data_IF_435656313059
#
_entry.id   IF_435656313059
#
_cell.length_a   1.000
_cell.length_b   1.000
_cell.length_c   1.000
_cell.angle_alpha   90.00
_cell.angle_beta   90.00
_cell.angle_gamma   90.00
#
_symmetry.space_group_name_H-M   'P 1'
#
loop_
_entity.id
_entity.type
_entity.pdbx_description
1 polymer ?
#
# COMPACT_ATOMS: atom_id res chain seq x y z
N UNK A 1 9.18 -27.54 -11.88
CA UNK A 1 9.35 -26.05 -11.01
C UNK A 1 9.86 -24.98 -11.76
N UNK A 2 8.65 -23.98 -11.88
CA UNK A 2 9.20 -22.82 -12.78
C UNK A 2 9.32 -21.66 -11.70
N UNK A 3 10.84 -21.52 -12.25
CA UNK A 3 11.61 -19.95 -11.34
C UNK A 3 10.91 -18.77 -12.48
N UNK A 4 9.61 -18.69 -12.06
CA UNK A 4 9.13 -17.14 -13.06
C UNK A 4 10.46 -16.08 -12.53
N UNK A 5 11.65 -15.63 -13.74
CA UNK A 5 11.81 -14.35 -13.72
C UNK A 5 11.12 -13.40 -13.86
N UNK A 6 11.26 -12.44 -12.85
CA UNK A 6 10.12 -10.99 -12.77
C UNK A 6 11.03 -10.16 -13.47
N UNK A 7 10.66 -10.06 -14.76
CA UNK A 7 10.64 -9.34 -15.49
C UNK A 7 10.16 -8.19 -16.06
N UNK A 8 10.44 -7.03 -15.68
CA UNK A 8 9.95 -5.92 -15.72
C UNK A 8 9.06 -5.36 -17.09
N UNK A 9 8.41 -4.55 -17.11
CA UNK A 9 7.87 -4.73 -18.65
C UNK A 9 7.98 -3.28 -19.01
N UNK A 10 9.26 -3.33 -20.04
CA UNK A 10 9.50 -2.02 -20.30
C UNK A 10 8.03 -1.26 -21.42
N UNK A 11 7.18 -1.29 -21.40
CA UNK A 11 6.20 -0.67 -21.96
C UNK A 11 5.81 1.07 -22.81
N UNK A 12 7.27 1.22 -22.88
CA UNK A 12 7.51 2.62 -23.88
C UNK A 12 6.80 2.60 -25.07
N UNK A 13 5.40 2.98 -25.16
CA UNK A 13 4.65 3.26 -26.28
C UNK A 13 3.91 4.40 -26.56
N UNK A 14 4.28 5.37 -26.34
CA UNK A 14 3.17 6.85 -26.68
C UNK A 14 1.65 6.69 -27.14
N UNK A 15 0.78 7.14 -26.51
CA UNK A 15 -0.33 7.26 -26.76
C UNK A 15 -0.49 8.79 -26.00
N UNK A 16 -0.95 10.17 -26.44
CA UNK A 16 -0.72 10.97 -25.87
C UNK A 16 -3.18 10.66 -25.70
N UNK A 17 -3.08 10.57 -24.45
CA UNK A 17 -4.83 10.61 -24.03
C UNK A 17 -4.31 11.31 -22.21
N UNK A 18 -5.64 12.26 -22.39
CA UNK A 18 -6.32 13.21 -21.46
C UNK A 18 -5.99 13.09 -20.12
N UNK A 19 -5.59 13.51 -19.46
CA UNK A 19 -6.03 13.77 -17.70
C UNK A 19 -5.55 12.77 -16.92
N UNK A 20 -4.86 11.92 -17.11
CA UNK A 20 -4.40 10.96 -16.16
C UNK A 20 -3.49 10.66 -15.78
N UNK A 21 -2.80 11.47 -14.66
CA UNK A 21 -1.43 11.03 -14.34
C UNK A 21 0.08 10.18 -14.76
N UNK A 22 -0.02 11.49 -15.69
CA UNK A 22 1.20 10.59 -16.89
C UNK A 22 2.83 11.06 -16.81
N UNK A 23 3.23 10.89 -15.52
CA UNK A 23 4.17 10.95 -14.86
C UNK A 23 4.48 9.61 -14.44
N UNK A 24 5.72 9.05 -14.35
CA UNK A 24 6.59 7.83 -13.95
C UNK A 24 6.49 8.67 -12.72
N UNK A 25 5.07 7.86 -12.17
CA UNK A 25 5.00 7.33 -10.23
C UNK A 25 6.17 6.04 -10.13
N UNK A 26 7.04 6.25 -9.85
CA UNK A 26 8.46 4.86 -9.23
C UNK A 26 7.45 4.17 -8.14
N UNK A 27 7.24 3.12 -8.36
CA UNK A 27 6.25 2.14 -7.04
C UNK A 27 7.09 2.43 -6.74
N UNK A 28 6.62 1.77 -5.44
CA UNK A 28 7.39 1.81 -4.15
C UNK A 28 8.97 0.33 -4.30
N UNK A 29 9.03 0.35 -5.06
CA UNK A 29 9.84 -0.83 -5.47
C UNK A 29 10.80 -0.81 -6.34
N UNK A 30 10.99 0.90 -6.52
CA UNK A 30 12.10 1.50 -7.52
C UNK A 30 13.04 2.08 -6.61
N UNK A 31 14.38 2.46 -6.83
CA UNK A 31 15.49 2.74 -6.62
C UNK A 31 15.04 4.41 -5.90
N UNK A 32 14.54 5.01 -4.59
CA UNK A 32 14.14 5.37 -3.81
C UNK A 32 15.11 5.95 -2.88
N UNK A 33 15.12 7.40 -2.46
CA UNK A 33 16.30 7.76 -1.10
C UNK A 33 15.20 8.32 -0.47
N UNK A 34 15.72 7.50 0.53
CA UNK A 34 14.59 7.15 2.23
C UNK A 34 15.69 8.27 2.66
N UNK A 35 14.79 9.32 3.25
CA UNK A 35 15.48 9.95 4.65
C UNK A 35 13.99 9.45 6.09
N UNK A 36 14.69 9.13 6.73
CA UNK A 36 14.39 8.94 8.04
C UNK A 36 13.75 10.39 8.75
N UNK A 37 12.44 10.73 8.77
CA UNK A 37 11.93 11.78 9.13
C UNK A 37 11.35 12.12 10.31
N UNK A 38 11.15 10.84 11.21
CA UNK A 38 10.63 10.95 12.76
C UNK A 38 10.82 9.53 13.20
N UNK A 39 11.05 9.80 14.48
CA UNK A 39 10.86 7.92 15.31
C UNK A 39 9.61 8.39 16.40
N UNK A 40 9.04 8.09 16.53
CA UNK A 40 8.24 7.80 17.44
C UNK A 40 7.91 5.74 18.15
N UNK A 41 7.93 5.92 19.48
CA UNK A 41 7.53 4.70 20.19
C UNK A 41 8.02 3.46 18.96
N UNK A 42 9.26 3.44 18.78
CA UNK A 42 10.13 2.13 18.04
C UNK A 42 9.96 2.31 16.41
N UNK A 43 8.90 2.73 15.93
CA UNK A 43 8.22 2.80 14.98
C UNK A 43 9.50 4.12 13.80
N UNK A 44 9.76 3.66 12.96
CA UNK A 44 10.73 5.09 11.99
C UNK A 44 9.94 5.24 10.84
N UNK A 45 9.70 6.49 10.48
CA UNK A 45 9.23 6.89 9.21
C UNK A 45 9.92 7.70 8.21
N UNK A 46 9.61 7.27 7.26
CA UNK A 46 10.58 7.84 6.04
C UNK A 46 9.77 8.27 4.95
N UNK A 47 10.40 9.72 4.17
CA UNK A 47 10.15 10.02 2.94
C UNK A 47 11.04 9.81 1.84
N UNK A 48 10.25 9.90 0.75
CA UNK A 48 11.27 9.58 -0.30
C UNK A 48 12.17 11.01 -0.43
N UNK A 49 12.85 11.39 -0.87
CA UNK A 49 13.81 12.83 -1.33
C UNK A 49 14.35 12.73 -2.64
N UNK A 50 13.72 11.74 -3.55
CA UNK A 50 14.58 11.37 -4.65
C UNK A 50 13.88 12.39 -5.81
N UNK A 51 12.53 12.51 -5.68
CA UNK A 51 11.75 13.91 -6.66
C UNK A 51 10.90 14.45 -5.38
N UNK A 52 11.23 15.19 -4.44
CA UNK A 52 10.43 16.40 -3.78
C UNK A 52 10.29 17.93 -4.66
N UNK A 53 10.99 17.51 -6.23
CA UNK A 53 10.56 19.04 -7.04
C UNK A 53 9.70 18.85 -8.13
N UNK A 54 9.08 17.59 -8.08
CA UNK A 54 8.29 17.61 -9.14
C UNK A 54 6.44 18.17 -9.08
N UNK A 55 6.40 18.70 -7.78
CA UNK A 55 5.43 18.68 -7.34
C UNK A 55 4.21 17.77 -6.90
N UNK A 56 5.08 16.58 -7.21
CA UNK A 56 4.08 15.25 -7.03
C UNK A 56 4.02 15.15 -5.56
N UNK A 57 3.07 13.97 -5.55
CA UNK A 57 3.00 13.81 -3.98
C UNK A 57 3.81 12.95 -3.26
N UNK A 58 3.96 13.19 -1.84
CA UNK A 58 5.81 12.01 -1.06
C UNK A 58 5.20 10.90 -1.15
N UNK A 59 5.98 10.04 -1.88
CA UNK A 59 6.03 8.41 -1.35
C UNK A 59 6.40 8.46 0.68
N UNK A 60 5.72 7.89 1.53
CA UNK A 60 6.77 7.29 2.98
C UNK A 60 6.21 6.12 2.88
N UNK A 61 7.45 5.87 3.92
CA UNK A 61 6.91 4.51 4.72
C UNK A 61 7.21 4.22 6.01
N UNK A 62 6.52 3.25 6.77
CA UNK A 62 7.25 2.84 8.18
C UNK A 62 7.30 1.72 8.74
N UNK A 63 9.00 1.90 9.08
CA UNK A 63 9.30 0.62 9.47
C UNK A 63 9.24 0.23 11.27
N UNK A 64 8.66 -0.57 11.62
CA UNK A 64 9.10 -0.90 12.76
C UNK A 64 9.08 -2.64 13.43
N UNK A 65 9.18 -3.07 14.34
CA UNK A 65 9.37 -4.19 14.86
C UNK A 65 8.72 -4.48 15.55
N UNK A 66 7.92 -6.26 15.77
CA UNK A 66 6.23 -6.60 15.89
C UNK A 66 7.09 -7.41 16.62
N UNK A 67 6.68 -8.14 17.75
CA UNK A 67 6.85 -8.87 19.01
C UNK A 67 5.82 -10.31 18.08
N UNK A 68 6.02 -10.42 16.63
CA UNK A 68 4.94 -12.09 16.60
C UNK A 68 5.31 -12.31 15.17
N UNK A 69 4.87 -13.53 14.83
CA UNK A 69 5.27 -14.00 13.21
C UNK A 69 4.89 -13.40 12.33
N UNK A 70 5.40 -13.41 11.15
CA UNK A 70 5.42 -12.81 9.81
C UNK A 70 4.00 -13.00 9.39
N UNK A 71 3.37 -14.52 9.27
CA UNK A 71 2.18 -14.91 9.05
C UNK A 71 1.01 -14.14 9.84
N UNK A 72 1.46 -14.30 11.44
CA UNK A 72 0.33 -13.55 12.03
C UNK A 72 -0.03 -11.89 11.50
N UNK A 73 1.12 -11.21 11.09
CA UNK A 73 1.64 -10.12 11.25
C UNK A 73 0.22 -9.73 9.70
N UNK A 74 0.59 -10.82 8.80
CA UNK A 74 0.37 -10.92 7.44
C UNK A 74 -1.43 -11.48 7.48
N UNK A 75 -1.91 -12.17 8.38
CA UNK A 75 -3.45 -12.65 8.79
C UNK A 75 -4.02 -11.38 8.88
N UNK A 76 -3.36 -10.64 10.26
CA UNK A 76 -4.44 -9.18 10.59
C UNK A 76 -4.00 -7.60 9.54
N UNK A 77 -2.98 -8.15 8.59
CA UNK A 77 -3.19 -6.55 7.58
C UNK A 77 -4.22 -7.26 6.38
N UNK A 78 -4.39 -8.65 6.34
CA UNK A 78 -5.26 -8.78 4.95
C UNK A 78 -6.63 -9.00 5.63
N UNK A 79 -6.89 -9.22 6.90
CA UNK A 79 -8.11 -9.36 6.88
C UNK A 79 -9.61 -8.30 6.94
N UNK A 80 -10.30 -8.23 6.37
CA UNK A 80 -11.42 -7.80 5.93
C UNK A 80 -12.60 -7.31 6.91
N UNK A 81 -12.85 -8.01 8.19
CA UNK A 81 -13.58 -8.63 8.59
C UNK A 81 -13.54 -7.25 9.78
N UNK A 82 -14.42 -6.23 9.96
CA UNK A 82 -14.48 -5.08 10.07
C UNK A 82 -14.51 -5.29 12.02
N UNK A 83 -14.97 -6.40 12.91
CA UNK A 83 -14.44 -5.82 13.82
C UNK A 83 -12.94 -6.69 14.67
N UNK A 84 -11.96 -7.06 13.57
CA UNK A 84 -10.36 -7.49 14.17
C UNK A 84 -9.99 -6.21 13.32
N UNK A 85 -10.63 -5.18 12.58
CA UNK A 85 -9.51 -4.39 11.41
C UNK A 85 -10.12 -3.18 12.35
N UNK A 86 -11.08 -3.03 12.71
CA UNK A 86 -10.87 -1.48 13.92
C UNK A 86 -10.18 -1.52 14.89
N UNK A 87 -9.44 -2.93 15.56
CA UNK A 87 -8.78 -2.79 17.00
C UNK A 87 -7.77 -1.69 16.44
N UNK A 88 -6.92 -1.79 15.47
CA UNK A 88 -6.00 -1.30 15.11
C UNK A 88 -5.63 -0.24 14.56
N UNK A 89 -6.83 -0.18 13.00
CA UNK A 89 -6.51 0.72 11.97
C UNK A 89 -8.10 1.27 12.21
N UNK A 90 -7.53 3.01 12.67
CA UNK A 90 -8.36 4.10 13.30
C UNK A 90 -8.88 4.46 12.15
N UNK A 91 -8.04 4.25 10.68
CA UNK A 91 -8.24 5.50 9.43
C UNK A 91 -9.53 4.72 8.44
N UNK A 92 -9.26 2.96 8.61
CA UNK A 92 -9.87 3.04 7.48
C UNK A 92 -10.92 2.36 7.99
N UNK A 93 -12.66 3.03 7.34
CA UNK A 93 -13.57 2.51 7.35
C UNK A 93 -14.00 0.72 7.18
N UNK A 94 -15.30 0.90 6.25
CA UNK A 94 -15.73 -0.51 6.30
C UNK A 94 -14.87 -1.30 4.81
N UNK A 95 -14.12 -2.28 4.43
CA UNK A 95 -13.39 -3.20 3.41
C UNK A 95 -14.31 -4.39 3.30
N UNK A 96 -14.37 -4.33 1.96
CA UNK A 96 -15.71 -5.30 0.96
C UNK A 96 -14.58 -5.59 -0.17
N UNK A 97 -14.48 -7.41 -0.08
CA UNK A 97 -14.05 -8.08 -1.21
C UNK A 97 -14.65 -7.59 -2.46
N UNK A 98 -13.87 -7.30 -3.73
CA UNK A 98 -14.63 -7.25 -5.01
C UNK A 98 -14.68 -7.88 -5.66
N UNK A 99 -13.53 -8.88 -6.32
CA UNK A 99 -13.04 -10.12 -6.52
C UNK A 99 -11.92 -11.03 -6.19
N UNK A 100 -11.46 -11.76 -6.19
CA UNK A 100 -10.60 -12.66 -6.16
C UNK A 100 -10.32 -14.03 -7.09
N UNK A 101 -8.95 -13.81 -7.76
CA UNK A 101 -8.52 -14.61 -8.56
C UNK A 101 -7.99 -16.31 -8.15
N UNK A 102 -7.12 -16.26 -7.32
CA UNK A 102 -6.25 -17.34 -7.29
C UNK A 102 -5.71 -17.41 -5.68
N UNK A 103 -6.24 -16.54 -4.77
CA UNK A 103 -5.79 -17.20 -3.68
C UNK A 103 -4.86 -15.77 -3.04
N UNK A 104 -4.38 -15.14 -3.82
CA UNK A 104 -3.04 -14.43 -3.89
C UNK A 104 -3.29 -13.49 -4.11
N UNK A 105 -3.91 -12.65 -5.02
CA UNK A 105 -4.59 -11.76 -5.83
C UNK A 105 -5.90 -11.51 -5.49
N UNK A 106 -6.12 -10.18 -5.30
CA UNK A 106 -7.35 -9.76 -4.67
C UNK A 106 -8.01 -8.39 -5.09
N UNK A 107 -9.18 -7.99 -5.19
CA UNK A 107 -9.59 -6.55 -5.47
C UNK A 107 -10.52 -6.00 -4.05
N UNK A 108 -10.18 -5.06 -3.38
CA UNK A 108 -10.58 -4.60 -2.23
C UNK A 108 -11.41 -2.88 -2.24
N UNK A 109 -12.78 -3.08 -1.95
CA UNK A 109 -13.37 -2.04 -1.95
C UNK A 109 -13.23 -1.15 -0.29
N UNK A 110 -12.77 -0.27 0.02
CA UNK A 110 -12.52 0.53 0.94
C UNK A 110 -13.30 2.06 1.48
N UNK A 111 -13.63 2.14 2.81
CA UNK A 111 -14.16 3.31 3.29
C UNK A 111 -12.96 4.31 3.81
N UNK A 112 -13.06 5.08 4.38
CA UNK A 112 -12.27 5.87 5.32
C UNK A 112 -13.41 6.11 6.33
N UNK A 113 -12.94 5.94 8.01
CA UNK A 113 -13.95 6.34 9.37
C UNK A 113 -13.93 7.61 9.30
N UNK A 114 -15.40 7.92 8.92
CA UNK A 114 -16.19 9.61 9.07
C UNK A 114 -15.61 10.33 10.29
N UNK A 115 -15.47 9.56 11.68
CA UNK A 115 -14.81 10.37 12.79
C UNK A 115 -13.42 10.99 12.61
N UNK A 116 -12.84 10.63 11.09
CA UNK A 116 -11.74 11.16 10.57
C UNK A 116 -11.82 12.08 10.20
N UNK A 117 -12.96 12.18 9.04
CA UNK A 117 -13.05 13.06 8.16
C UNK A 117 -13.77 14.25 8.50
N UNK A 118 -12.87 15.56 8.33
CA UNK A 118 -13.69 16.74 8.86
C UNK A 118 -14.96 17.45 8.22
N UNK A 119 -15.58 17.90 8.92
CA UNK A 119 -16.97 18.01 7.84
C UNK A 119 -16.95 19.12 6.93
N UNK A 120 -15.63 19.33 6.31
CA UNK A 120 -15.60 20.02 4.97
C UNK A 120 -14.70 19.11 3.94
N UNK A 121 -14.79 17.65 4.28
CA UNK A 121 -13.89 17.12 3.93
C UNK A 121 -15.18 15.83 3.28
N UNK A 122 -15.65 15.52 2.00
CA UNK A 122 -16.91 15.07 1.69
C UNK A 122 -16.12 13.50 2.00
N UNK A 123 -17.10 12.53 1.99
CA UNK A 123 -16.87 10.89 2.28
C UNK A 123 -16.31 10.92 0.91
N UNK A 124 -15.11 10.03 1.00
CA UNK A 124 -14.11 9.47 0.22
C UNK A 124 -14.25 8.04 0.59
N UNK A 125 -14.25 7.36 -0.78
CA UNK A 125 -14.12 5.95 -0.54
C UNK A 125 -12.77 5.66 -1.79
N UNK A 126 -12.57 4.03 -1.94
CA UNK A 126 -10.85 3.86 -2.38
C UNK A 126 -11.55 2.40 -2.75
N UNK A 127 -10.64 1.87 -3.80
CA UNK A 127 -10.33 0.60 -4.58
C UNK A 127 -9.15 0.45 -5.00
N UNK A 128 -8.72 -0.49 -4.40
CA UNK A 128 -7.32 -1.19 -4.66
C UNK A 128 -7.22 -2.58 -4.89
N UNK A 129 -6.22 -2.96 -6.04
CA UNK A 129 -5.95 -4.50 -5.68
C UNK A 129 -4.38 -4.88 -4.63
N UNK A 130 -4.47 -6.07 -4.23
CA UNK A 130 -3.35 -6.52 -2.96
C UNK A 130 -3.05 -7.86 -3.83
N UNK A 131 -1.81 -7.72 -3.84
CA UNK A 131 -0.80 -8.97 -4.71
C UNK A 131 -0.02 -9.19 -3.57
N UNK A 132 -0.19 -10.80 -3.24
CA UNK A 132 1.10 -11.20 -2.09
C UNK A 132 1.43 -12.51 -2.59
N UNK A 133 2.49 -12.70 -1.86
CA UNK A 133 3.23 -14.33 -2.05
C UNK A 133 4.18 -14.52 -0.60
N UNK A 134 4.61 -15.71 -0.15
CA UNK A 134 5.53 -15.80 0.92
C UNK A 134 6.80 -16.38 -0.05
N UNK A 135 7.92 -15.74 0.68
CA UNK A 135 8.96 -16.33 0.38
C UNK A 135 9.65 -17.56 1.42
N UNK A 136 10.78 -17.55 0.83
CA UNK A 136 11.22 -18.86 1.25
C UNK A 136 11.82 -18.95 2.59
N UNK A 137 12.48 -17.49 2.62
CA UNK A 137 13.04 -17.47 3.79
C UNK A 137 11.82 -16.31 5.40
N UNK A 138 10.61 -16.87 4.56
CA UNK A 138 8.93 -16.52 5.40
C UNK A 138 8.66 -14.84 5.82
N UNK A 139 9.37 -14.19 4.36
CA UNK A 139 8.79 -12.96 4.20
C UNK A 139 7.53 -12.96 3.19
N UNK A 140 6.86 -11.82 2.94
CA UNK A 140 5.53 -11.72 2.89
C UNK A 140 5.52 -10.36 1.73
#
# INVERSE_FOLDING_TARGET
PETLLRQSSDLGGSVRGEGFFEGDIGDAIEAHEWKCVRTLNGVRIFEDVADSKSGRGVLVKAVGVIDASADTVFEVVLNLERHQRYEWDMLTGDLELVDSYDGHYDVVYGTYDPKYLTRWQSKRDFVFSRQWFRGQDGTY
#
